data_IF_668450978713
#
_entry.id   IF_668450978713
#
_cell.length_a   1.000
_cell.length_b   1.000
_cell.length_c   1.000
_cell.angle_alpha   90.00
_cell.angle_beta   90.00
_cell.angle_gamma   90.00
#
_symmetry.space_group_name_H-M   'P 1'
#
loop_
_entity.id
_entity.type
_entity.pdbx_description
1 polymer ?
#
# COMPACT_ATOMS: atom_id res chain seq x y z
N UNK A 1 -37.36 -37.95 -40.56
CA UNK A 1 -36.80 -36.65 -40.28
C UNK A 1 -36.80 -36.44 -39.10
N UNK A 2 -35.62 -35.98 -38.69
CA UNK A 2 -34.54 -35.81 -37.39
C UNK A 2 -34.49 -34.83 -37.04
N UNK A 3 -35.64 -34.28 -35.94
CA UNK A 3 -35.25 -32.85 -35.29
C UNK A 3 -34.01 -32.92 -34.43
N UNK A 4 -33.42 -31.89 -35.09
CA UNK A 4 -31.74 -31.55 -34.18
C UNK A 4 -32.00 -30.44 -33.03
N UNK A 5 -32.52 -31.05 -31.92
CA UNK A 5 -32.78 -30.16 -30.68
C UNK A 5 -31.23 -29.22 -30.65
N UNK A 6 -30.97 -28.10 -30.88
CA UNK A 6 -29.88 -27.28 -30.73
C UNK A 6 -30.09 -26.44 -29.30
N UNK A 7 -28.76 -26.80 -28.56
CA UNK A 7 -29.15 -26.52 -26.97
C UNK A 7 -27.74 -25.18 -26.75
N UNK A 8 -28.50 -24.34 -27.03
CA UNK A 8 -27.89 -22.85 -26.81
C UNK A 8 -27.65 -23.19 -25.14
N UNK A 9 -26.46 -23.20 -25.20
CA UNK A 9 -25.85 -22.83 -23.94
C UNK A 9 -25.39 -21.68 -23.77
N UNK A 10 -25.90 -20.97 -22.88
CA UNK A 10 -26.20 -19.15 -22.44
C UNK A 10 -25.48 -19.41 -21.53
N UNK A 11 -23.66 -19.05 -21.77
CA UNK A 11 -22.38 -18.96 -20.91
C UNK A 11 -22.93 -17.74 -20.09
N UNK A 12 -23.44 -17.50 -18.85
CA UNK A 12 -23.68 -16.53 -18.36
C UNK A 12 -22.32 -15.81 -17.54
N UNK A 13 -21.34 -15.10 -18.21
CA UNK A 13 -20.36 -14.17 -18.13
C UNK A 13 -20.70 -13.88 -17.07
N UNK A 14 -20.21 -14.09 -15.48
CA UNK A 14 -20.37 -13.36 -14.39
C UNK A 14 -19.51 -12.51 -14.42
N UNK A 15 -19.33 -11.19 -14.89
CA UNK A 15 -17.84 -10.19 -15.23
C UNK A 15 -18.34 -9.91 -13.57
N UNK A 16 -17.11 -10.32 -12.76
CA UNK A 16 -16.60 -9.51 -11.68
C UNK A 16 -16.40 -8.70 -11.46
N UNK A 17 -17.45 -7.51 -12.01
CA UNK A 17 -16.83 -6.44 -11.84
C UNK A 17 -16.32 -5.63 -10.42
N UNK A 18 -14.71 -5.21 -10.22
CA UNK A 18 -14.19 -5.45 -8.80
C UNK A 18 -14.55 -3.94 -9.19
N UNK A 19 -15.81 -3.46 -8.23
CA UNK A 19 -15.88 -2.09 -8.42
C UNK A 19 -14.91 -1.31 -6.95
N UNK A 20 -14.13 -0.53 -7.54
CA UNK A 20 -13.58 0.04 -6.69
C UNK A 20 -14.60 0.57 -5.50
N UNK A 21 -14.47 0.04 -4.47
CA UNK A 21 -15.28 0.45 -2.97
C UNK A 21 -14.85 1.84 -2.52
N UNK A 22 -15.34 3.20 -2.65
CA UNK A 22 -15.16 4.12 -2.29
C UNK A 22 -15.27 4.51 -0.91
N UNK A 23 -15.06 5.10 0.04
CA UNK A 23 -15.57 5.70 1.00
C UNK A 23 -16.16 6.72 1.15
N UNK A 24 -17.35 7.14 1.80
CA UNK A 24 -17.99 8.69 1.73
C UNK A 24 -17.80 8.85 3.04
N UNK A 25 -18.53 10.26 3.52
CA UNK A 25 -18.20 11.04 4.58
C UNK A 25 -19.49 11.41 4.31
N UNK A 26 -20.15 11.43 5.84
CA UNK A 26 -21.61 11.55 6.11
C UNK A 26 -21.72 12.43 7.15
N UNK A 27 -21.78 13.94 7.43
CA UNK A 27 -21.56 14.21 8.73
C UNK A 27 -20.40 14.15 9.47
N UNK A 28 -20.36 13.44 10.54
CA UNK A 28 -19.37 12.94 11.42
C UNK A 28 -18.89 11.46 11.19
N UNK A 29 -19.10 10.86 10.30
CA UNK A 29 -19.42 9.41 10.11
C UNK A 29 -18.58 9.35 8.78
N UNK A 30 -17.80 8.28 8.46
CA UNK A 30 -17.34 7.58 7.13
C UNK A 30 -18.51 6.05 7.32
N UNK A 31 -18.61 5.74 5.84
CA UNK A 31 -19.49 4.74 5.17
C UNK A 31 -18.80 4.39 3.86
N UNK A 32 -18.88 3.06 3.96
CA UNK A 32 -18.70 2.08 3.12
C UNK A 32 -19.33 2.33 1.84
N UNK A 33 -19.57 1.89 0.77
CA UNK A 33 -19.68 2.28 -0.13
C UNK A 33 -21.18 1.27 -0.69
N UNK A 34 -21.57 0.12 0.78
CA UNK A 34 -23.09 -0.40 0.58
C UNK A 34 -23.61 0.12 1.71
N UNK A 35 -22.79 1.44 2.67
CA UNK A 35 -23.48 2.24 3.50
C UNK A 35 -23.71 1.65 4.84
N UNK A 36 -22.56 0.98 4.89
CA UNK A 36 -21.92 0.83 6.21
C UNK A 36 -21.32 1.45 6.99
N UNK A 37 -21.65 2.35 8.10
CA UNK A 37 -20.31 2.57 9.20
C UNK A 37 -19.48 2.02 9.66
N UNK A 38 -18.37 2.50 9.22
CA UNK A 38 -16.88 2.30 9.56
C UNK A 38 -16.34 3.05 9.85
N UNK A 39 -15.36 2.67 11.35
CA UNK A 39 -14.55 2.78 12.09
C UNK A 39 -13.01 3.07 11.96
N UNK A 40 -12.34 3.78 10.77
CA UNK A 40 -10.96 3.49 10.48
C UNK A 40 -10.08 3.18 11.71
N UNK A 41 -9.41 1.94 11.70
CA UNK A 41 -8.45 1.68 12.57
C UNK A 41 -6.94 1.79 11.48
N UNK A 42 -6.32 2.70 11.72
CA UNK A 42 -5.31 2.97 10.96
C UNK A 42 -3.68 2.47 11.06
N UNK A 43 -3.07 2.53 10.66
CA UNK A 43 -1.60 2.33 10.83
C UNK A 43 -0.87 3.28 9.71
N UNK A 44 -0.19 4.05 10.69
CA UNK A 44 1.22 4.84 9.87
C UNK A 44 2.29 3.81 9.52
N UNK A 45 2.55 3.65 8.19
CA UNK A 45 3.96 2.66 7.61
C UNK A 45 4.98 3.92 7.30
N UNK A 46 5.41 4.67 8.75
CA UNK A 46 6.71 5.89 8.68
C UNK A 46 8.21 4.82 8.62
N UNK A 47 8.99 5.30 7.94
CA UNK A 47 10.42 5.38 7.57
C UNK A 47 10.21 4.34 6.26
N UNK A 48 9.78 3.73 5.49
CA UNK A 48 9.29 3.72 4.34
C UNK A 48 9.34 4.43 3.22
N UNK A 49 8.73 4.48 2.84
CA UNK A 49 8.86 5.52 1.12
C UNK A 49 9.51 7.36 1.29
N UNK A 50 9.28 7.86 2.99
CA UNK A 50 9.91 9.13 3.47
C UNK A 50 10.58 8.50 4.89
N UNK A 51 12.21 8.13 4.43
CA UNK A 51 12.88 7.81 5.36
C UNK A 51 13.18 8.85 6.50
N UNK A 52 13.41 8.42 7.57
CA UNK A 52 13.25 9.28 9.15
C UNK A 52 14.34 8.93 10.13
N UNK A 53 15.30 9.69 9.99
CA UNK A 53 16.44 9.43 10.74
C UNK A 53 16.35 8.65 12.35
N UNK A 54 15.42 9.48 12.69
CA UNK A 54 15.55 8.76 14.20
C UNK A 54 14.53 7.15 14.03
N UNK A 55 13.76 6.87 13.28
CA UNK A 55 13.59 5.43 13.27
C UNK A 55 14.64 4.53 12.22
N UNK A 56 15.64 4.92 11.55
CA UNK A 56 16.67 4.11 10.91
C UNK A 56 17.73 4.33 11.80
N UNK A 57 17.61 5.18 13.02
CA UNK A 57 19.15 5.22 13.90
C UNK A 57 20.06 5.92 13.17
N UNK A 58 19.84 6.56 12.23
CA UNK A 58 20.96 7.54 11.22
C UNK A 58 21.88 8.67 12.34
N UNK A 59 22.26 8.75 13.29
CA UNK A 59 22.90 9.86 14.25
C UNK A 59 23.20 10.90 12.95
N UNK A 60 22.61 12.37 13.17
CA UNK A 60 23.19 13.65 11.85
C UNK A 60 22.37 13.49 10.90
N UNK A 61 21.23 12.69 10.40
CA UNK A 61 20.93 12.94 9.59
C UNK A 61 19.34 12.34 9.73
N UNK A 62 18.67 13.81 9.81
CA UNK A 62 17.45 14.12 10.20
C UNK A 62 16.24 13.67 8.98
N UNK A 63 16.85 14.76 7.68
CA UNK A 63 15.88 14.77 6.65
C UNK A 63 16.05 13.02 5.71
N UNK A 64 15.52 12.96 5.13
CA UNK A 64 15.18 12.03 3.88
C UNK A 64 16.77 12.28 3.53
N UNK A 65 17.45 13.20 2.54
CA UNK A 65 18.01 13.92 2.25
C UNK A 65 19.55 13.63 2.42
N UNK A 66 19.53 14.18 3.97
CA UNK A 66 20.70 14.01 4.78
C UNK A 66 21.03 12.34 4.90
N UNK A 67 19.98 11.44 5.01
CA UNK A 67 20.25 9.95 4.82
C UNK A 67 20.99 9.33 3.50
N UNK A 68 20.35 9.63 2.60
CA UNK A 68 20.62 9.52 0.99
C UNK A 68 22.45 9.69 0.61
N UNK A 69 22.39 11.54 1.08
CA UNK A 69 23.76 11.86 1.11
C UNK A 69 24.90 11.34 2.42
N UNK A 70 24.62 10.97 3.47
CA UNK A 70 25.45 9.99 4.03
C UNK A 70 25.66 8.76 3.93
N UNK A 71 24.84 8.13 3.11
CA UNK A 71 24.84 6.88 2.19
C UNK A 71 25.69 6.90 0.94
N UNK A 72 25.58 7.92 0.39
CA UNK A 72 26.34 7.63 -0.99
C UNK A 72 27.41 8.12 -0.66
N UNK A 73 27.68 8.87 0.05
CA UNK A 73 29.35 9.33 0.59
C UNK A 73 29.88 8.05 1.09
N UNK A 74 29.47 7.26 1.70
CA UNK A 74 29.67 5.51 2.13
C UNK A 74 30.09 4.93 1.49
N UNK A 75 29.12 4.69 0.51
CA UNK A 75 29.20 3.72 -0.51
C UNK A 75 28.91 4.03 -2.19
N UNK A 76 28.91 4.87 -2.09
CA UNK A 76 29.13 5.82 -4.18
C UNK A 76 27.74 5.85 -4.42
N UNK A 77 27.48 6.76 -5.49
CA UNK A 77 26.54 6.59 -5.73
C UNK A 77 24.83 5.49 -6.53
N UNK A 78 26.39 4.95 -7.18
CA UNK A 78 25.70 3.62 -7.97
C UNK A 78 24.89 2.67 -6.68
N UNK A 79 26.45 2.27 -6.05
CA UNK A 79 25.46 1.44 -4.59
C UNK A 79 24.56 1.64 -4.31
N UNK A 80 24.56 3.46 -3.26
CA UNK A 80 23.52 3.59 -3.02
C UNK A 80 21.88 3.77 -3.84
N UNK A 81 21.81 3.80 -5.01
CA UNK A 81 20.78 3.64 -5.89
C UNK A 81 20.41 2.16 -5.63
N UNK A 82 21.06 1.42 -5.70
CA UNK A 82 20.52 -0.15 -5.47
C UNK A 82 20.24 -0.33 -4.06
N UNK A 83 20.66 0.18 -2.71
CA UNK A 83 20.51 -0.13 -1.68
C UNK A 83 19.04 0.43 -1.55
N UNK A 84 18.83 1.68 -2.09
CA UNK A 84 17.59 2.85 -1.40
C UNK A 84 16.04 1.17 -2.52
N UNK A 85 16.52 1.08 -3.52
CA UNK A 85 15.80 0.52 -4.32
C UNK A 85 14.89 -0.96 -3.41
N UNK A 86 16.56 -1.67 -3.15
CA UNK A 86 16.58 -2.87 -2.19
C UNK A 86 15.44 -2.54 -0.63
N UNK A 87 15.81 -1.49 -0.18
CA UNK A 87 15.29 -0.68 1.11
C UNK A 87 13.58 -0.59 0.60
N UNK A 88 13.38 0.19 -0.21
CA UNK A 88 11.91 0.32 -0.43
C UNK A 88 11.01 -1.30 -0.93
N UNK A 89 11.69 -1.99 -1.08
CA UNK A 89 10.99 -3.37 -1.70
C UNK A 89 10.93 -4.39 -0.53
N UNK A 90 12.02 -4.16 0.70
CA UNK A 90 12.11 -5.32 1.79
C UNK A 90 11.84 -4.73 2.88
N UNK A 91 11.33 -3.02 2.96
CA UNK A 91 10.88 -2.68 4.16
C UNK A 91 9.60 -2.98 4.96
N UNK A 92 8.76 -2.97 3.66
CA UNK A 92 7.05 -3.69 4.04
C UNK A 92 6.69 -4.77 2.72
N UNK A 93 6.58 -5.46 3.33
CA UNK A 93 6.00 -6.95 2.50
C UNK A 93 4.50 -7.13 2.85
N UNK A 94 3.88 -8.32 1.88
CA UNK A 94 2.87 -8.72 2.09
C UNK A 94 2.44 -9.05 3.61
N UNK A 95 3.74 -10.11 3.88
CA UNK A 95 3.62 -10.85 5.28
C UNK A 95 2.83 -9.99 6.67
N UNK A 96 3.50 -8.68 6.47
CA UNK A 96 3.71 -7.54 7.17
C UNK A 96 1.77 -6.61 6.84
N UNK A 97 1.47 -6.70 5.84
CA UNK A 97 0.14 -6.21 5.97
C UNK A 97 -1.27 -7.19 6.09
N UNK A 98 -0.58 -8.11 6.09
CA UNK A 98 -1.65 -9.61 6.65
C UNK A 98 -1.82 -9.17 7.69
N UNK A 99 -0.37 -9.24 8.35
CA UNK A 99 -0.14 -9.04 10.55
C UNK A 99 -1.22 -7.83 10.91
N UNK A 100 -1.14 -6.31 10.09
CA UNK A 100 -1.62 -5.91 10.27
C UNK A 100 -3.84 -6.03 10.36
N UNK A 101 -4.14 -6.74 9.38
CA UNK A 101 -5.21 -6.96 9.17
C UNK A 101 -5.75 -8.42 10.20
N UNK A 102 -4.39 -9.29 10.39
CA UNK A 102 -4.44 -10.10 12.13
C UNK A 102 -4.57 -9.56 12.90
N UNK A 103 -3.94 -8.15 13.66
CA UNK A 103 -4.26 -6.97 14.73
C UNK A 103 -5.02 -6.47 14.74
N UNK A 104 -6.62 -6.16 13.61
CA UNK A 104 -7.59 -5.55 13.42
C UNK A 104 -7.45 -4.20 12.85
N UNK A 105 -6.06 -4.10 12.20
CA UNK A 105 -6.09 -2.99 11.14
C UNK A 105 -6.77 -2.94 9.97
N UNK A 106 -7.90 -1.97 9.21
CA UNK A 106 -8.27 -1.79 8.56
C UNK A 106 -8.18 -0.74 7.34
N UNK A 107 -7.22 -0.15 7.95
CA UNK A 107 -6.28 0.69 6.72
C UNK A 107 -5.01 0.78 7.25
N UNK A 108 -3.93 1.68 6.26
CA UNK A 108 -3.10 1.86 6.46
C UNK A 108 -2.93 3.55 5.58
N UNK A 109 -1.74 4.33 6.36
CA UNK A 109 -1.67 5.54 5.80
C UNK A 109 -0.02 5.56 5.27
N UNK A 110 0.17 5.22 4.20
CA UNK A 110 1.71 4.87 3.41
C UNK A 110 1.97 6.78 3.38
N UNK A 111 3.25 7.76 3.94
CA UNK A 111 3.51 8.95 3.76
C UNK A 111 4.26 8.92 2.35
N UNK A 112 4.51 9.58 1.58
CA UNK A 112 5.22 9.60 0.69
C UNK A 112 5.20 11.50 -0.08
N UNK A 113 6.73 11.12 -0.68
CA UNK A 113 7.05 12.73 -0.98
C UNK A 113 6.44 12.97 -2.84
N UNK A 114 6.16 14.19 -2.71
CA UNK A 114 6.29 14.57 -4.29
C UNK A 114 7.00 14.08 -5.69
N UNK A 115 8.39 13.66 -4.89
CA UNK A 115 9.43 13.00 -5.91
C UNK A 115 9.51 12.10 -5.65
N UNK A 116 8.74 10.89 -5.34
CA UNK A 116 8.91 9.46 -5.37
C UNK A 116 7.92 9.07 -6.41
#
# INVERSE_FOLDING_TARGET
>A
MKKVLIKIFLFLAITNSAHASYLRSAGKYIFTSEGEKIILKGMGLGGWLVREGYMLQTPGAGSPTDIENKITNLIGPDSAKVFFQRYEQHFLNRKDIDQLAEWGFNSVRPPFHYKA
#
